data_IF_702401586903
#
_entry.id   IF_702401586903
#
_cell.length_a   1.000
_cell.length_b   1.000
_cell.length_c   1.000
_cell.angle_alpha   90.00
_cell.angle_beta   90.00
_cell.angle_gamma   90.00
#
_symmetry.space_group_name_H-M   'P 1'
#
loop_
_entity.id
_entity.type
_entity.pdbx_description
1 polymer ?
#
# COMPACT_ATOMS: atom_id res chain seq x y z
N UNK A 1 -1.52 -21.99 -7.34
CA UNK A 1 -1.91 -21.21 -7.26
C UNK A 1 -1.74 -20.35 -6.82
N UNK A 2 -2.09 -19.34 -7.62
CA UNK A 2 -1.60 -17.83 -6.82
C UNK A 2 -1.85 -17.24 -5.54
N UNK A 3 -1.50 -16.68 -5.21
CA UNK A 3 -1.09 -15.90 -3.94
C UNK A 3 -2.82 -14.55 -4.40
N UNK A 4 -3.17 -14.58 -3.28
CA UNK A 4 -4.54 -13.85 -3.64
C UNK A 4 -4.32 -12.48 -2.42
N UNK A 5 -4.77 -10.91 -2.47
CA UNK A 5 -4.39 -10.58 -2.10
C UNK A 5 -5.50 -10.25 -0.80
N UNK A 6 -5.19 -9.96 0.38
CA UNK A 6 -6.58 -9.59 1.14
C UNK A 6 -7.46 -8.62 0.70
N UNK A 7 -8.66 -9.06 1.63
CA UNK A 7 -9.81 -8.27 1.19
C UNK A 7 -9.56 -7.08 2.11
N UNK A 8 -10.16 -5.88 1.62
CA UNK A 8 -10.09 -4.30 2.41
C UNK A 8 -10.53 -5.07 4.01
N UNK A 9 -11.56 -5.50 3.91
CA UNK A 9 -11.95 -5.82 5.37
C UNK A 9 -11.07 -6.48 6.31
N UNK A 10 -9.96 -7.71 5.59
CA UNK A 10 -8.97 -8.20 6.23
C UNK A 10 -7.79 -7.12 6.55
N UNK A 11 -7.56 -6.19 5.41
CA UNK A 11 -6.72 -5.17 6.08
C UNK A 11 -7.27 -4.64 7.08
N UNK A 12 -8.07 -3.71 7.50
CA UNK A 12 -8.70 -2.80 8.21
C UNK A 12 -8.77 -3.66 9.42
N UNK A 13 -9.28 -4.79 9.65
CA UNK A 13 -9.11 -5.39 10.72
C UNK A 13 -7.55 -5.52 11.61
N UNK A 14 -6.43 -5.44 10.24
CA UNK A 14 -5.46 -5.60 10.52
C UNK A 14 -4.50 -4.87 11.32
N UNK A 15 -4.91 -3.27 10.68
CA UNK A 15 -4.52 -2.00 11.05
C UNK A 15 -5.11 -1.77 12.24
N UNK A 16 -6.32 -1.76 12.25
CA UNK A 16 -6.86 -1.36 13.44
C UNK A 16 -6.65 -2.20 14.91
N UNK A 17 -6.22 -3.60 14.64
CA UNK A 17 -5.74 -4.75 15.57
C UNK A 17 -4.29 -3.89 15.79
N UNK A 18 -3.45 -3.68 15.38
CA UNK A 18 -1.93 -2.92 15.56
C UNK A 18 -2.45 -1.62 16.17
N UNK A 19 -3.32 -1.16 15.78
CA UNK A 19 -2.95 0.35 16.32
C UNK A 19 -3.64 0.36 17.97
N UNK A 20 -4.68 -0.61 17.77
CA UNK A 20 -5.21 -0.55 19.62
C UNK A 20 -3.78 -1.51 20.33
N UNK A 21 -3.24 -2.40 19.64
CA UNK A 21 -2.22 -2.98 20.47
C UNK A 21 -1.05 -1.94 20.42
N UNK A 22 -0.76 -0.84 19.75
CA UNK A 22 -0.01 -0.12 20.29
C UNK A 22 -0.59 1.24 20.95
N UNK A 23 -1.77 1.15 21.26
CA UNK A 23 -1.99 2.06 22.10
C UNK A 23 -2.64 3.42 21.21
N UNK A 24 -2.74 3.20 19.63
CA UNK A 24 -3.07 4.40 19.14
C UNK A 24 -4.21 4.52 18.61
N UNK A 25 -4.84 3.37 18.63
CA UNK A 25 -6.25 3.54 18.35
C UNK A 25 -7.17 4.70 18.65
N UNK A 26 -7.85 5.73 17.75
CA UNK A 26 -8.97 6.31 18.13
C UNK A 26 -10.27 6.61 17.00
N UNK A 27 -11.24 6.45 17.10
CA UNK A 27 -12.45 6.57 16.69
C UNK A 27 -12.11 7.60 15.43
N UNK A 28 -11.29 8.87 15.83
CA UNK A 28 -11.69 9.79 14.95
C UNK A 28 -10.36 9.47 13.67
N UNK A 29 -9.71 8.30 14.10
CA UNK A 29 -8.81 8.04 13.16
C UNK A 29 -9.79 7.32 11.88
N UNK A 30 -11.24 7.05 11.87
CA UNK A 30 -11.62 6.05 10.99
C UNK A 30 -11.43 6.55 9.40
N UNK A 31 -11.55 7.89 8.94
CA UNK A 31 -11.46 7.95 7.66
C UNK A 31 -9.72 7.73 7.06
N UNK A 32 -9.16 8.56 8.04
CA UNK A 32 -8.05 8.14 7.71
C UNK A 32 -7.54 6.74 7.61
N UNK A 33 -7.96 5.63 8.15
CA UNK A 33 -7.78 4.29 8.31
C UNK A 33 -8.66 3.58 7.03
N UNK A 34 -9.68 3.94 6.93
CA UNK A 34 -10.28 3.86 5.34
C UNK A 34 -9.42 3.97 3.86
N UNK A 35 -8.73 5.31 4.04
CA UNK A 35 -7.90 5.71 3.08
C UNK A 35 -6.75 5.00 2.95
N UNK A 36 -5.89 4.72 4.19
CA UNK A 36 -4.82 3.63 4.11
C UNK A 36 -5.25 2.15 4.03
N UNK A 37 -6.47 1.96 4.16
CA UNK A 37 -6.79 0.44 3.61
C UNK A 37 -6.75 0.35 2.22
N UNK A 38 -7.78 1.69 1.91
CA UNK A 38 -7.62 1.31 0.41
C UNK A 38 -7.04 1.48 -0.47
N UNK A 39 -5.30 2.21 0.12
CA UNK A 39 -4.18 2.29 -0.68
C UNK A 39 -3.62 1.12 -0.39
N UNK A 40 -3.24 0.29 0.52
CA UNK A 40 -2.59 -1.03 0.35
C UNK A 40 -3.38 -2.27 -0.29
N UNK A 41 -4.89 -1.81 -0.21
CA UNK A 41 -5.39 -2.62 -0.89
C UNK A 41 -4.97 -2.57 -2.64
N UNK A 42 -4.99 -1.68 -3.30
CA UNK A 42 -4.30 -0.72 -4.21
C UNK A 42 -2.74 -1.35 -4.69
N UNK A 43 -2.40 -1.02 -3.71
CA UNK A 43 -1.06 -1.36 -3.80
C UNK A 43 -0.67 -3.29 -3.82
N UNK A 44 -1.81 -3.77 -2.97
CA UNK A 44 -1.47 -5.23 -3.08
C UNK A 44 -1.96 -5.47 -4.28
N UNK A 45 -3.26 -5.10 -5.13
CA UNK A 45 -3.60 -5.82 -6.17
C UNK A 45 -2.48 -5.43 -7.01
N UNK A 46 -2.04 -4.45 -7.58
CA UNK A 46 -1.18 -4.00 -8.44
C UNK A 46 -0.20 -4.68 -8.23
N UNK A 47 0.97 -5.03 -7.37
CA UNK A 47 1.84 -5.57 -7.17
C UNK A 47 1.70 -7.00 -7.51
N UNK A 48 0.35 -7.98 -7.12
CA UNK A 48 0.27 -9.25 -7.61
C UNK A 48 -0.17 -9.06 -9.11
N UNK A 49 -0.39 -8.28 -9.48
CA UNK A 49 -0.34 -8.18 -10.92
C UNK A 49 0.83 -8.44 -11.31
N UNK A 50 1.84 -7.51 -11.46
CA UNK A 50 3.10 -7.11 -11.53
C UNK A 50 3.78 -8.56 -11.49
N UNK A 51 3.49 -9.28 -10.32
CA UNK A 51 3.98 -10.55 -10.17
C UNK A 51 3.65 -11.55 -11.21
N UNK A 52 2.48 -11.42 -11.37
CA UNK A 52 1.96 -12.56 -12.14
C UNK A 52 2.40 -12.17 -13.71
N UNK A 53 2.80 -11.11 -14.08
CA UNK A 53 3.44 -10.77 -15.85
C UNK A 53 4.98 -10.76 -15.42
N UNK A 54 5.75 -11.83 -14.40
CA UNK A 54 6.90 -11.91 -14.08
C UNK A 54 7.79 -10.62 -14.19
N UNK A 55 7.25 -9.66 -13.38
CA UNK A 55 7.91 -8.31 -12.94
C UNK A 55 7.76 -7.59 -14.45
N UNK A 56 7.24 -7.72 -15.58
CA UNK A 56 7.81 -7.74 -16.66
C UNK A 56 6.95 -6.37 -16.79
N UNK A 57 7.55 -5.14 -17.09
CA UNK A 57 6.57 -3.96 -17.33
C UNK A 57 6.89 -3.76 -19.28
N UNK A 58 6.32 -4.08 -19.80
CA UNK A 58 6.19 -4.11 -20.51
C UNK A 58 6.16 -3.13 -21.72
N UNK A 59 6.89 -1.79 -22.10
CA UNK A 59 6.88 -0.68 -22.46
C UNK A 59 7.67 -0.99 -23.96
N UNK A 60 6.50 -0.98 -24.81
CA UNK A 60 6.72 -1.40 -26.10
C UNK A 60 7.28 0.13 -26.98
N UNK A 61 7.01 0.82 -26.75
CA UNK A 61 7.38 2.21 -26.84
C UNK A 61 8.77 2.42 -27.37
N UNK A 62 8.55 2.98 -28.68
CA UNK A 62 9.88 3.27 -29.29
C UNK A 62 10.45 4.70 -28.52
N UNK A 63 9.69 5.13 -28.36
CA UNK A 63 9.44 6.97 -27.36
C UNK A 63 9.40 6.39 -26.09
N UNK A 64 9.74 5.62 -25.60
CA UNK A 64 9.74 5.24 -23.91
C UNK A 64 11.03 6.55 -23.39
N UNK A 65 12.35 6.10 -24.16
CA UNK A 65 13.30 6.98 -23.77
C UNK A 65 13.15 7.42 -22.59
N UNK A 66 13.37 6.56 -21.51
CA UNK A 66 14.07 6.38 -20.37
C UNK A 66 12.66 6.43 -19.37
N UNK A 67 11.46 6.58 -20.26
CA UNK A 67 10.59 7.24 -18.75
C UNK A 67 9.73 5.60 -18.31
N UNK A 68 9.77 5.91 -17.01
CA UNK A 68 9.02 4.89 -16.00
C UNK A 68 7.40 4.64 -16.35
N UNK A 69 7.82 3.08 -16.11
CA UNK A 69 6.24 2.56 -16.71
C UNK A 69 5.11 2.93 -15.95
N UNK A 70 4.17 3.55 -16.25
CA UNK A 70 3.10 4.03 -15.74
C UNK A 70 3.09 3.18 -14.40
N UNK A 71 2.70 1.51 -14.37
CA UNK A 71 3.01 0.81 -13.40
C UNK A 71 3.84 1.19 -11.94
N UNK A 72 5.39 1.55 -12.47
CA UNK A 72 6.17 1.79 -11.86
C UNK A 72 5.63 2.71 -10.84
N UNK A 73 5.26 3.85 -11.58
CA UNK A 73 4.67 5.32 -10.72
C UNK A 73 3.92 5.16 -9.93
N UNK A 74 2.63 4.13 -10.37
CA UNK A 74 1.67 4.25 -9.80
C UNK A 74 2.08 3.40 -8.19
N UNK A 75 3.08 2.65 -8.45
CA UNK A 75 3.45 1.83 -6.79
C UNK A 75 4.49 2.56 -6.09
N UNK A 76 5.17 3.34 -6.60
CA UNK A 76 5.90 4.32 -5.96
C UNK A 76 5.58 5.68 -5.02
N UNK A 77 4.56 5.90 -6.28
CA UNK A 77 3.68 6.94 -5.39
C UNK A 77 2.68 6.37 -4.64
N UNK A 78 2.06 5.13 -4.70
CA UNK A 78 1.44 4.30 -3.28
C UNK A 78 1.97 4.27 -2.16
N UNK A 79 3.59 3.63 -2.62
CA UNK A 79 4.36 3.50 -1.64
C UNK A 79 4.16 4.49 -0.45
N UNK A 80 5.04 5.85 -1.39
CA UNK A 80 4.98 6.72 -0.80
C UNK A 80 3.70 7.38 0.31
N UNK A 81 2.93 7.44 0.17
CA UNK A 81 1.51 7.47 -0.01
C UNK A 81 1.00 7.10 1.44
N UNK A 82 1.64 4.84 1.49
CA UNK A 82 1.31 4.89 2.22
C UNK A 82 2.25 5.04 3.43
N UNK A 83 3.25 5.09 3.41
CA UNK A 83 4.04 5.60 4.37
C UNK A 83 3.51 6.41 5.16
N UNK A 84 3.11 7.79 4.38
CA UNK A 84 2.78 8.89 5.03
C UNK A 84 1.55 8.43 6.09
N UNK A 85 0.84 7.51 5.57
CA UNK A 85 -0.70 7.65 6.29
C UNK A 85 0.03 6.81 7.49
N UNK A 86 0.79 6.09 7.09
CA UNK A 86 1.27 4.68 8.11
C UNK A 86 1.67 5.70 9.60
N UNK A 87 3.11 6.83 9.17
CA UNK A 87 3.51 7.18 10.17
C UNK A 87 2.33 8.26 10.47
N UNK A 88 1.01 9.18 9.91
CA UNK A 88 0.14 9.70 10.53
C UNK A 88 -0.98 8.52 11.62
N UNK A 89 -1.07 7.58 11.16
CA UNK A 89 -1.77 6.27 11.83
C UNK A 89 -0.54 5.61 13.42
N UNK A 90 -0.05 6.15 13.09
CA UNK A 90 1.24 6.06 14.17
C UNK A 90 1.82 4.23 14.15
N UNK A 91 1.27 3.71 13.40
CA UNK A 91 1.88 2.28 13.13
C UNK A 91 3.29 2.24 12.90
N UNK A 92 3.84 2.78 12.48
CA UNK A 92 5.69 2.79 12.90
C UNK A 92 6.08 3.19 13.76
N UNK A 93 6.05 2.13 14.87
CA UNK A 93 7.10 2.61 16.18
C UNK A 93 8.07 3.00 15.42
N UNK A 94 8.43 4.46 16.52
CA UNK A 94 9.61 5.54 16.17
C UNK A 94 11.09 4.83 17.13
N UNK A 95 11.67 4.26 16.35
CA UNK A 95 12.36 3.54 17.73
C UNK A 95 13.46 4.66 18.18
N UNK A 96 13.00 5.35 18.44
CA UNK A 96 13.67 5.86 19.32
C UNK A 96 14.13 6.56 20.11
N UNK A 97 13.65 6.40 19.44
CA UNK A 97 13.93 6.60 20.28
C UNK A 97 14.07 6.90 20.85
#
# INVERSE_FOLDING_TARGET
MGKYTPTKDTIKRRTVKRMKELGTYKVQYSQLIDIFVDMMHQYNFITEEFEKNGYQVVIKTEESDGKKSPILATLESLRKDIGTYSDRLLLNPKSNN
#
